data_IF_061242628097
#
_entry.id   IF_061242628097
#
_cell.length_a   1.000
_cell.length_b   1.000
_cell.length_c   1.000
_cell.angle_alpha   90.00
_cell.angle_beta   90.00
_cell.angle_gamma   90.00
#
_symmetry.space_group_name_H-M   'P 1'
#
loop_
_entity.id
_entity.type
_entity.pdbx_description
1 polymer ?
#
# COMPACT_ATOMS: atom_id res chain seq x y z
N UNK A 1 -36.18 24.38 0.41
CA UNK A 1 -36.41 23.26 -0.32
C UNK A 1 -35.07 22.07 0.00
N UNK A 2 -34.91 22.25 0.86
CA UNK A 2 -33.12 21.69 1.14
C UNK A 2 -33.53 20.13 0.69
N UNK A 3 -32.49 19.48 0.02
CA UNK A 3 -32.14 18.49 -0.19
C UNK A 3 -30.58 18.01 0.21
N UNK A 4 -30.75 17.45 1.69
CA UNK A 4 -30.00 16.57 2.14
C UNK A 4 -29.13 15.50 1.26
N UNK A 5 -28.50 15.48 0.98
CA UNK A 5 -27.04 15.20 0.25
C UNK A 5 -26.80 14.10 0.95
N UNK A 6 -26.69 12.56 1.13
CA UNK A 6 -26.88 11.66 1.96
C UNK A 6 -25.28 10.89 1.18
N UNK A 7 -24.40 11.67 2.57
CA UNK A 7 -23.35 11.09 1.96
C UNK A 7 -22.72 9.47 2.61
N UNK A 8 -23.30 8.48 1.86
CA UNK A 8 -22.58 7.12 2.27
C UNK A 8 -21.56 7.07 2.62
N UNK A 9 -20.93 6.59 3.37
CA UNK A 9 -19.72 6.34 4.41
C UNK A 9 -19.85 4.77 4.39
N UNK A 10 -19.37 4.45 2.94
CA UNK A 10 -18.59 2.92 3.10
C UNK A 10 -18.28 2.89 3.71
N UNK A 11 -17.30 2.86 5.45
CA UNK A 11 -16.35 2.21 5.93
C UNK A 11 -16.79 0.70 5.78
N UNK A 12 -15.82 0.35 4.60
CA UNK A 12 -15.87 -0.82 4.46
C UNK A 12 -14.75 -1.45 5.24
N UNK A 13 -15.42 -2.49 5.91
CA UNK A 13 -14.66 -3.68 6.79
C UNK A 13 -14.11 -4.31 5.55
N UNK A 14 -13.68 -4.24 4.58
CA UNK A 14 -12.75 -5.04 4.02
C UNK A 14 -11.65 -6.22 4.57
N UNK A 15 -11.87 -6.47 5.40
CA UNK A 15 -10.80 -8.18 5.47
C UNK A 15 -10.67 -8.66 4.89
N UNK A 16 -9.87 -8.18 3.32
CA UNK A 16 -9.14 -8.76 2.73
C UNK A 16 -7.49 -8.90 3.63
N UNK A 17 -7.40 -10.34 3.44
CA UNK A 17 -5.95 -10.67 3.81
C UNK A 17 -4.97 -10.07 3.14
N UNK A 18 -4.35 -8.67 4.08
CA UNK A 18 -3.57 -7.80 3.28
C UNK A 18 -2.46 -7.90 4.36
N UNK A 19 -1.63 -8.22 3.49
CA UNK A 19 -0.07 -8.30 4.46
C UNK A 19 0.54 -7.11 3.89
N UNK A 20 2.02 -6.92 4.97
CA UNK A 20 2.86 -5.62 4.35
C UNK A 20 4.13 -5.71 4.68
N UNK A 21 4.60 -5.44 4.04
CA UNK A 21 6.47 -5.37 4.23
C UNK A 21 6.97 -4.21 4.56
N UNK A 22 7.23 -3.28 5.04
CA UNK A 22 6.90 -1.64 5.86
C UNK A 22 8.95 -1.57 5.40
N UNK A 23 9.44 -0.93 4.55
CA UNK A 23 10.48 -0.45 4.65
C UNK A 23 11.17 1.30 5.13
N UNK A 24 9.62 1.90 5.67
CA UNK A 24 9.74 2.96 5.80
C UNK A 24 11.42 4.03 6.90
N UNK A 25 11.90 2.59 7.45
CA UNK A 25 13.05 3.15 7.59
C UNK A 25 14.33 3.33 6.83
N UNK A 26 14.82 2.46 5.26
CA UNK A 26 15.19 2.39 4.93
C UNK A 26 14.99 3.17 3.59
N UNK A 27 13.72 3.39 2.60
CA UNK A 27 13.24 3.83 1.64
C UNK A 27 12.24 4.66 1.17
N UNK A 28 11.41 4.97 2.78
CA UNK A 28 10.18 5.86 2.89
C UNK A 28 8.92 5.07 2.12
N UNK A 29 8.93 4.05 1.73
CA UNK A 29 8.26 2.91 1.00
C UNK A 29 7.29 1.57 2.40
N UNK A 30 6.39 1.12 1.75
CA UNK A 30 5.67 0.41 2.06
C UNK A 30 5.15 -0.51 1.05
N UNK A 31 5.40 -2.00 1.06
CA UNK A 31 4.45 -2.62 0.34
C UNK A 31 3.36 -3.59 0.63
N UNK A 32 2.05 -3.09 0.57
CA UNK A 32 0.97 -4.18 0.11
C UNK A 32 0.83 -5.26 -0.40
N UNK A 33 0.46 -6.36 0.01
CA UNK A 33 0.31 -7.79 -0.55
C UNK A 33 -1.08 -8.24 -0.67
N UNK A 34 -2.27 -8.56 -1.42
CA UNK A 34 -3.19 -9.15 -1.52
C UNK A 34 -3.89 -9.98 -2.10
N UNK A 35 -4.79 -10.74 -2.02
CA UNK A 35 -5.25 -11.88 -3.11
C UNK A 35 -4.32 -12.88 -2.81
N UNK A 36 -3.82 -13.47 -3.49
CA UNK A 36 -2.97 -14.60 -3.91
C UNK A 36 -1.69 -14.24 -3.60
N UNK A 37 -0.86 -13.00 -3.13
CA UNK A 37 0.08 -12.82 -3.19
C UNK A 37 0.20 -12.76 -1.45
N UNK A 38 -0.77 -12.54 -1.24
CA UNK A 38 -1.13 -12.35 0.68
C UNK A 38 -1.35 -13.94 0.89
N UNK A 39 -1.21 -15.06 -0.22
CA UNK A 39 -1.65 -16.71 0.42
C UNK A 39 -0.60 -17.25 1.58
N UNK A 40 1.05 -16.51 1.19
CA UNK A 40 2.13 -17.48 2.03
C UNK A 40 2.47 -16.11 2.86
N UNK A 41 1.93 -15.99 4.18
CA UNK A 41 2.12 -14.66 5.10
C UNK A 41 3.60 -14.99 5.07
N UNK A 42 3.94 -16.70 5.86
CA UNK A 42 5.33 -16.86 6.48
C UNK A 42 6.88 -16.74 5.03
N UNK A 43 6.36 -17.08 3.76
CA UNK A 43 7.20 -16.82 3.02
C UNK A 43 7.40 -15.42 2.88
N UNK A 44 6.27 -14.64 2.90
CA UNK A 44 6.69 -12.95 2.63
C UNK A 44 7.32 -12.70 3.38
N UNK A 45 6.91 -12.87 5.56
CA UNK A 45 7.62 -12.53 6.17
C UNK A 45 9.26 -12.65 5.99
N UNK A 46 9.71 -13.92 6.00
CA UNK A 46 10.76 -14.45 5.79
C UNK A 46 11.99 -13.76 4.56
N UNK A 47 11.29 -12.81 3.42
CA UNK A 47 11.61 -12.54 2.60
C UNK A 47 11.46 -10.54 2.92
N UNK A 48 10.84 -10.23 3.57
CA UNK A 48 10.59 -9.24 4.02
C UNK A 48 12.08 -8.77 5.01
N UNK A 49 12.10 -9.67 6.11
CA UNK A 49 12.91 -9.64 6.61
C UNK A 49 14.36 -8.97 6.34
N UNK A 50 14.33 -10.45 5.31
CA UNK A 50 15.58 -10.61 4.57
C UNK A 50 16.05 -9.42 3.63
N UNK A 51 15.32 -8.45 3.34
CA UNK A 51 15.28 -7.25 2.70
C UNK A 51 15.23 -6.07 3.45
N UNK A 52 15.81 -6.40 4.99
CA UNK A 52 15.47 -5.74 5.90
C UNK A 52 13.91 -4.33 5.89
N UNK A 53 13.01 -4.79 5.66
CA UNK A 53 12.13 -4.73 5.94
C UNK A 53 10.73 -5.42 7.39
N UNK A 54 9.92 -4.59 7.71
CA UNK A 54 9.19 -5.14 9.17
C UNK A 54 7.99 -5.96 8.60
N UNK A 55 7.71 -6.48 8.83
CA UNK A 55 6.72 -7.40 8.84
C UNK A 55 5.46 -7.20 9.36
N UNK A 56 4.43 -7.10 8.23
CA UNK A 56 2.81 -6.60 8.92
C UNK A 56 1.88 -7.38 8.56
N UNK A 57 1.26 -7.86 9.65
CA UNK A 57 -0.02 -8.94 9.33
C UNK A 57 -1.29 -8.11 9.66
N UNK A 58 -1.16 -7.36 8.19
CA UNK A 58 -1.98 -6.22 8.02
C UNK A 58 -1.47 -5.31 7.25
N UNK A 59 -2.57 -4.23 6.61
CA UNK A 59 -1.82 -3.43 5.67
C UNK A 59 -1.12 -2.16 6.10
N UNK A 60 -0.01 -1.73 4.89
CA UNK A 60 0.43 -0.26 5.72
C UNK A 60 0.16 0.63 5.94
N UNK A 61 0.76 1.02 6.86
CA UNK A 61 0.08 2.51 7.95
C UNK A 61 -0.30 3.44 6.61
N UNK A 62 -1.60 3.49 6.82
CA UNK A 62 -1.88 5.10 5.55
C UNK A 62 -1.95 6.64 5.95
N UNK A 63 -1.65 6.18 7.67
CA UNK A 63 -1.15 7.50 7.86
C UNK A 63 0.00 8.46 6.97
N UNK A 64 0.03 9.50 6.54
CA UNK A 64 1.30 9.82 5.78
C UNK A 64 1.43 9.34 4.64
N UNK A 65 0.56 8.58 4.10
CA UNK A 65 1.19 8.15 2.09
C UNK A 65 1.00 9.43 1.60
N UNK A 66 2.11 9.63 0.66
CA UNK A 66 2.08 10.63 -0.52
C UNK A 66 1.34 9.83 -1.78
N UNK A 67 1.52 9.31 -1.97
CA UNK A 67 0.77 8.56 -2.73
C UNK A 67 1.84 6.68 -3.32
N UNK A 68 0.66 5.94 -4.07
CA UNK A 68 1.28 4.19 -4.05
C UNK A 68 1.87 4.11 -5.64
N UNK A 69 2.14 3.29 -5.96
CA UNK A 69 2.51 2.38 -6.94
C UNK A 69 1.91 1.44 -7.27
N UNK A 70 0.48 0.65 -8.26
CA UNK A 70 -0.08 -0.63 -7.95
C UNK A 70 0.60 -1.24 -9.57
N UNK A 71 1.19 -2.29 -8.86
CA UNK A 71 2.36 -3.17 -9.61
C UNK A 71 2.06 -4.37 -10.10
N UNK A 72 0.61 -4.78 -9.92
CA UNK A 72 0.06 -6.32 -9.74
C UNK A 72 -1.40 -6.00 -9.67
N UNK A 73 -1.96 -5.20 -10.19
CA UNK A 73 -3.67 -4.94 -10.51
C UNK A 73 -4.32 -5.16 -9.34
N UNK A 74 -4.04 -4.09 -8.38
CA UNK A 74 -4.40 -3.94 -7.30
C UNK A 74 -4.06 -5.50 -5.83
N UNK A 75 -2.81 -6.05 -6.08
CA UNK A 75 -2.95 -7.17 -5.39
C UNK A 75 -0.70 -7.05 -5.03
N UNK A 76 -0.52 -5.70 -5.63
CA UNK A 76 0.37 -5.71 -5.02
C UNK A 76 1.04 -4.10 -5.14
N UNK A 77 0.71 -2.94 -3.98
CA UNK A 77 0.66 -2.04 -3.73
C UNK A 77 2.14 -1.82 -3.20
N UNK A 78 3.07 -0.43 -3.74
CA UNK A 78 3.79 -0.13 -3.01
C UNK A 78 3.55 1.28 -2.76
N UNK A 79 2.99 1.53 -1.42
CA UNK A 79 2.76 2.84 -0.59
C UNK A 79 4.43 4.05 -0.75
N UNK A 80 4.58 4.80 -0.63
CA UNK A 80 5.36 6.10 -0.81
C UNK A 80 5.10 7.27 0.62
N UNK A 81 6.10 7.58 1.13
CA UNK A 81 6.12 8.52 2.23
C UNK A 81 6.46 9.55 2.10
N UNK A 82 6.76 10.67 2.82
CA UNK A 82 7.27 11.85 2.95
C UNK A 82 8.78 11.21 3.43
N UNK A 83 9.81 12.15 3.03
CA UNK A 83 10.44 13.06 1.84
C UNK A 83 9.84 12.80 0.34
N UNK A 84 9.45 11.52 0.48
CA UNK A 84 9.01 11.40 -1.14
C UNK A 84 7.84 12.36 -1.56
N UNK A 85 8.06 12.98 -3.01
CA UNK A 85 6.66 14.11 -3.28
C UNK A 85 6.14 13.02 -4.63
N UNK A 86 4.64 13.62 -4.58
CA UNK A 86 4.10 12.66 -5.63
C UNK A 86 4.74 12.93 -6.74
N UNK A 87 5.77 13.96 -7.21
CA UNK A 87 6.55 13.25 -8.35
C UNK A 87 7.06 11.79 -8.51
N UNK A 88 7.76 12.04 -7.26
CA UNK A 88 8.88 10.99 -7.20
C UNK A 88 8.04 9.53 -7.21
N UNK A 89 6.93 9.52 -6.47
CA UNK A 89 5.74 7.95 -6.96
C UNK A 89 5.56 8.09 -8.05
N UNK A 90 4.62 8.96 -8.64
CA UNK A 90 4.97 9.39 -10.24
C UNK A 90 5.99 8.55 -11.40
N UNK A 91 7.19 9.44 -10.86
CA UNK A 91 8.44 8.48 -11.29
C UNK A 91 8.89 6.83 -11.50
N UNK A 92 8.37 6.65 -10.12
CA UNK A 92 8.74 4.91 -9.52
C UNK A 92 7.35 4.14 -10.24
N UNK A 93 6.57 4.76 -11.13
CA UNK A 93 5.19 3.82 -11.28
C UNK A 93 5.84 4.02 -12.94
N UNK A 94 6.96 4.50 -13.79
CA UNK A 94 7.10 4.81 -14.92
C UNK A 94 7.85 3.32 -15.56
N UNK A 95 6.51 2.77 -15.61
CA UNK A 95 6.79 1.38 -16.11
C UNK A 95 6.83 0.24 -15.75
N UNK A 96 6.62 0.45 -14.11
CA UNK A 96 6.46 -0.61 -13.60
C UNK A 96 4.70 -0.74 -12.67
N UNK A 97 4.01 0.18 -12.73
CA UNK A 97 2.33 0.39 -12.31
C UNK A 97 1.69 1.25 -12.57
N UNK A 98 0.66 1.66 -12.22
CA UNK A 98 -0.22 2.63 -12.08
C UNK A 98 -0.62 3.14 -10.73
N UNK A 99 -0.06 4.96 -11.11
CA UNK A 99 -0.07 5.49 -9.93
C UNK A 99 -1.63 5.91 -9.08
N UNK A 100 -1.74 5.24 -7.53
CA UNK A 100 -2.70 5.41 -7.02
C UNK A 100 -2.63 6.60 -6.03
N UNK A 101 -3.97 6.85 -5.95
CA UNK A 101 -3.86 8.15 -4.41
C UNK A 101 -3.68 7.45 -3.32
N UNK A 102 -3.35 8.23 -2.03
CA UNK A 102 -3.34 7.78 -0.91
C UNK A 102 -4.33 7.44 -0.04
#
# INVERSE_FOLDING_TARGET
>A
MGELLLVLMVAGCFGDDTIACDFRAESDRCQDRSGTQAASPLAFEATCEAAAGDYLDGPCPRSGIIGGCDIDDGDVIDWYYAPKTLADVEFACEGDGEVVPP
#
